data_IF_323662968572
#
_entry.id   IF_323662968572
#
_cell.length_a   1.000
_cell.length_b   1.000
_cell.length_c   1.000
_cell.angle_alpha   90.00
_cell.angle_beta   90.00
_cell.angle_gamma   90.00
#
_symmetry.space_group_name_H-M   'P 1'
#
loop_
_entity.id
_entity.type
_entity.pdbx_description
1 polymer ?
#
# COMPACT_ATOMS: atom_id res chain seq x y z
N UNK A 1 -11.88 -17.72 -34.50
CA UNK A 1 -10.47 -17.42 -34.60
C UNK A 1 -9.92 -16.44 -32.95
N UNK A 2 -8.88 -17.79 -32.52
CA UNK A 2 -8.38 -17.67 -31.52
C UNK A 2 -7.16 -16.93 -31.55
N UNK A 3 -6.74 -15.60 -31.55
CA UNK A 3 -5.59 -14.93 -31.50
C UNK A 3 -5.45 -14.18 -30.51
N UNK A 4 -5.25 -14.81 -29.09
CA UNK A 4 -4.01 -14.38 -28.14
C UNK A 4 -3.09 -14.64 -28.24
N UNK A 5 -2.45 -13.65 -28.08
CA UNK A 5 -0.58 -13.38 -28.57
C UNK A 5 -0.69 -13.68 -27.08
N UNK A 6 0.92 -14.53 -26.75
CA UNK A 6 1.16 -14.87 -25.24
C UNK A 6 2.02 -13.35 -25.01
N UNK A 7 1.48 -13.16 -23.62
CA UNK A 7 2.12 -12.61 -23.01
C UNK A 7 3.59 -12.63 -22.59
N UNK A 8 4.32 -12.13 -23.06
CA UNK A 8 6.41 -12.41 -22.93
C UNK A 8 6.39 -11.67 -21.48
N UNK A 9 6.95 -12.39 -20.36
CA UNK A 9 7.78 -12.20 -19.66
C UNK A 9 8.88 -12.94 -19.42
N UNK A 10 9.82 -12.02 -18.50
CA UNK A 10 11.33 -12.84 -18.46
C UNK A 10 10.91 -13.52 -16.96
N UNK A 11 10.45 -13.51 -16.48
CA UNK A 11 10.09 -14.28 -15.17
C UNK A 11 8.80 -15.22 -15.41
N UNK A 12 8.33 -15.93 -14.55
CA UNK A 12 7.00 -16.39 -14.74
C UNK A 12 5.80 -15.42 -14.77
N UNK A 13 4.80 -15.09 -15.01
CA UNK A 13 3.77 -14.12 -15.24
C UNK A 13 2.82 -14.46 -13.80
N UNK A 14 1.98 -13.73 -13.32
CA UNK A 14 1.00 -13.71 -11.95
C UNK A 14 -0.60 -13.43 -11.97
N UNK A 15 -1.16 -14.04 -11.77
CA UNK A 15 -2.52 -14.12 -11.84
C UNK A 15 -3.60 -13.57 -10.84
N UNK A 16 -4.34 -12.13 -10.92
CA UNK A 16 -4.83 -12.16 -9.30
C UNK A 16 -6.27 -11.52 -10.19
N UNK A 17 -7.94 -12.62 -9.82
CA UNK A 17 -8.84 -11.91 -10.74
C UNK A 17 -9.51 -11.06 -9.62
N UNK A 18 -10.68 -10.05 -10.02
CA UNK A 18 -11.74 -9.39 -9.42
C UNK A 18 -12.88 -9.60 -9.88
N UNK A 19 -13.66 -8.95 -9.47
CA UNK A 19 -15.60 -8.58 -10.03
C UNK A 19 -15.38 -7.93 -11.40
N UNK A 20 -13.92 -7.00 -11.51
CA UNK A 20 -13.74 -5.89 -12.40
C UNK A 20 -12.81 -6.18 -13.26
N UNK A 21 -11.89 -7.22 -12.94
CA UNK A 21 -10.60 -7.60 -14.00
C UNK A 21 -9.88 -8.78 -13.64
N UNK A 22 -8.96 -9.10 -14.42
CA UNK A 22 -7.68 -10.06 -13.96
C UNK A 22 -6.34 -9.00 -14.03
N UNK A 23 -5.88 -8.61 -13.07
CA UNK A 23 -4.68 -8.16 -13.02
C UNK A 23 -3.10 -9.56 -13.16
N UNK A 24 -2.30 -9.20 -13.63
CA UNK A 24 -1.25 -10.08 -14.59
C UNK A 24 -0.19 -9.55 -14.44
N UNK A 25 0.43 -9.50 -12.60
CA UNK A 25 2.14 -9.31 -12.73
C UNK A 25 3.04 -9.95 -13.50
N UNK A 26 4.01 -9.48 -14.57
CA UNK A 26 4.61 -9.33 -16.05
C UNK A 26 6.16 -8.57 -15.54
N UNK A 27 7.56 -9.27 -15.69
CA UNK A 27 8.70 -8.92 -15.70
C UNK A 27 9.15 -8.70 -17.18
N UNK A 28 9.23 -7.43 -17.34
CA UNK A 28 9.68 -6.91 -18.86
C UNK A 28 11.43 -6.54 -18.30
N UNK A 29 11.74 -6.38 -20.01
CA UNK A 29 13.12 -5.75 -20.07
C UNK A 29 13.33 -4.67 -19.49
N UNK A 30 11.84 -3.77 -19.41
CA UNK A 30 11.84 -2.44 -18.66
C UNK A 30 12.04 -2.05 -17.01
N UNK A 31 11.59 -3.74 -16.47
CA UNK A 31 11.46 -3.76 -15.26
C UNK A 31 9.93 -4.11 -15.00
N UNK A 32 9.70 -5.05 -13.69
CA UNK A 32 8.13 -5.15 -12.97
C UNK A 32 6.99 -3.98 -13.64
N UNK A 33 6.12 -4.96 -13.63
CA UNK A 33 4.70 -4.43 -14.46
C UNK A 33 3.82 -5.38 -13.84
N UNK A 34 2.41 -4.60 -13.91
CA UNK A 34 1.32 -5.43 -13.23
C UNK A 34 0.61 -5.02 -14.80
N UNK A 35 -0.24 -6.15 -15.22
CA UNK A 35 -1.00 -6.10 -16.09
C UNK A 35 -2.48 -6.46 -16.40
N UNK A 36 -3.03 -5.31 -16.37
CA UNK A 36 -4.75 -5.86 -16.19
C UNK A 36 -4.69 -6.25 -17.96
N UNK A 37 -6.49 -7.61 -17.76
CA UNK A 37 -6.69 -8.29 -18.56
C UNK A 37 -8.13 -8.03 -18.34
N UNK A 38 -8.52 -8.49 -19.64
CA UNK A 38 -10.64 -8.75 -19.64
C UNK A 38 -11.04 -9.53 -18.89
N UNK A 39 -12.47 -9.51 -18.24
CA UNK A 39 -13.08 -10.58 -18.01
C UNK A 39 -12.89 -12.02 -18.15
N UNK A 40 -12.59 -12.27 -19.71
CA UNK A 40 -12.77 -13.33 -20.16
C UNK A 40 -11.12 -13.68 -20.54
N UNK A 41 -9.80 -12.85 -19.95
CA UNK A 41 -9.04 -13.22 -20.23
C UNK A 41 -8.46 -13.38 -21.67
N UNK A 42 -9.06 -12.70 -22.72
CA UNK A 42 -9.17 -13.16 -24.06
C UNK A 42 -7.84 -11.89 -24.55
N UNK A 43 -7.64 -11.06 -23.51
CA UNK A 43 -7.27 -9.68 -24.06
C UNK A 43 -6.42 -8.99 -22.66
N UNK A 44 -5.02 -8.55 -23.14
CA UNK A 44 -4.28 -7.34 -22.44
C UNK A 44 -5.18 -6.29 -22.18
N UNK A 45 -6.19 -5.35 -21.03
CA UNK A 45 -6.30 -4.15 -20.78
C UNK A 45 -5.44 -3.08 -20.67
N UNK A 46 -4.17 -3.26 -19.82
CA UNK A 46 -3.87 -2.63 -18.97
C UNK A 46 -2.03 -2.62 -18.80
N UNK A 47 -1.20 -2.06 -18.48
CA UNK A 47 0.06 -2.29 -17.94
C UNK A 47 0.83 -1.25 -17.12
N UNK A 48 0.93 -1.12 -15.51
CA UNK A 48 1.16 -0.63 -14.47
C UNK A 48 2.88 -0.63 -13.58
N UNK A 49 3.70 0.27 -14.65
CA UNK A 49 5.20 0.20 -13.81
C UNK A 49 5.08 0.86 -12.57
N UNK A 50 5.88 0.12 -11.78
CA UNK A 50 5.85 1.18 -10.25
C UNK A 50 7.15 1.49 -10.29
N UNK A 51 7.55 3.11 -10.83
CA UNK A 51 8.46 4.08 -10.75
C UNK A 51 9.06 4.53 -9.51
N UNK A 52 9.10 3.87 -8.13
CA UNK A 52 9.67 4.49 -7.13
C UNK A 52 11.36 3.82 -7.19
N UNK A 53 12.06 4.58 -7.06
CA UNK A 53 13.27 4.55 -6.95
C UNK A 53 13.93 3.98 -5.74
N UNK A 54 13.18 4.44 -4.60
CA UNK A 54 13.34 4.16 -3.05
C UNK A 54 12.76 3.23 -2.48
N UNK A 55 13.03 2.71 -1.06
CA UNK A 55 12.07 1.64 -0.67
C UNK A 55 10.80 2.53 -0.19
N UNK A 56 9.75 1.96 -0.34
CA UNK A 56 8.89 1.87 0.22
C UNK A 56 8.34 2.23 1.79
N UNK A 57 8.53 3.01 2.44
CA UNK A 57 7.81 3.20 4.07
C UNK A 57 6.61 3.12 4.63
N UNK A 58 5.99 2.97 3.76
CA UNK A 58 4.91 3.52 3.80
C UNK A 58 3.62 3.11 3.44
N UNK A 59 2.11 3.28 3.16
CA UNK A 59 1.29 3.01 2.37
C UNK A 59 -0.30 2.86 2.69
N UNK A 60 -1.19 3.89 1.91
CA UNK A 60 -2.47 3.83 2.50
C UNK A 60 -3.44 4.31 1.33
N UNK A 61 -4.53 3.94 1.48
CA UNK A 61 -5.75 4.40 0.45
C UNK A 61 -6.03 5.26 0.90
N UNK A 62 -6.70 6.46 -0.28
CA UNK A 62 -7.11 7.96 -0.19
C UNK A 62 -8.10 7.34 -1.25
N UNK A 63 -9.07 7.05 -0.94
CA UNK A 63 -10.38 6.49 -1.81
C UNK A 63 -9.87 5.32 -2.77
N UNK A 64 -9.71 5.69 -4.46
CA UNK A 64 -9.57 4.78 -5.25
C UNK A 64 -8.03 4.98 -6.00
N UNK A 65 -6.97 6.06 -4.45
CA UNK A 65 -5.57 5.99 -4.98
C UNK A 65 -5.05 5.55 -3.74
N UNK A 66 -4.17 4.59 -4.49
CA UNK A 66 -3.16 4.14 -3.62
C UNK A 66 -2.01 5.24 -3.41
N UNK A 67 -1.83 5.45 -2.24
CA UNK A 67 -0.61 6.75 -1.88
C UNK A 67 0.05 5.85 -1.28
N UNK A 68 1.65 6.18 -1.98
CA UNK A 68 3.03 5.54 -0.94
C UNK A 68 4.05 6.43 -0.61
N UNK A 69 4.64 6.34 0.59
CA UNK A 69 5.57 7.16 1.03
C UNK A 69 7.14 6.35 0.28
N UNK A 70 7.66 6.93 -0.40
CA UNK A 70 9.32 6.44 -0.79
C UNK A 70 10.04 7.55 -0.50
N UNK A 71 11.10 7.06 0.05
CA UNK A 71 12.50 8.44 -0.37
C UNK A 71 11.96 9.30 0.54
N UNK A 72 11.35 9.69 1.19
CA UNK A 72 10.65 11.27 1.70
C UNK A 72 9.76 11.78 1.08
N UNK A 73 9.11 11.22 0.54
CA UNK A 73 8.27 11.68 -0.61
C UNK A 73 6.65 10.79 -0.65
N UNK A 74 5.45 11.58 -0.98
CA UNK A 74 4.27 11.02 -0.78
C UNK A 74 4.17 11.07 -2.41
N UNK A 75 3.96 9.99 -2.92
CA UNK A 75 3.49 9.48 -4.30
C UNK A 75 1.78 9.05 -4.24
N UNK A 76 1.12 9.64 -5.37
CA UNK A 76 -0.22 9.01 -5.91
C UNK A 76 0.11 7.99 -7.09
N UNK A 77 -0.35 6.99 -7.00
CA UNK A 77 -0.58 5.59 -7.82
C UNK A 77 -1.54 5.90 -8.68
N UNK A 78 -1.79 6.99 -9.28
CA UNK A 78 -3.32 7.25 -10.01
C UNK A 78 -3.49 5.93 -11.35
N UNK A 79 -4.52 5.72 -11.76
CA UNK A 79 -5.45 5.43 -13.09
C UNK A 79 -5.20 5.71 -14.30
N UNK A 80 -4.94 6.08 -15.16
CA UNK A 80 -4.77 7.22 -15.81
C UNK A 80 -6.16 6.36 -17.07
N UNK A 81 -7.57 6.59 -17.08
CA UNK A 81 -7.93 6.58 -17.69
C UNK A 81 -8.12 7.46 -18.91
N UNK A 82 -7.08 7.01 -20.26
CA UNK A 82 -7.64 7.34 -21.66
C UNK A 82 -9.11 7.32 -22.45
N UNK A 83 -10.03 8.46 -21.84
CA UNK A 83 -11.02 8.18 -22.66
C UNK A 83 -10.70 8.88 -24.04
N UNK A 84 -10.37 7.81 -24.95
CA UNK A 84 -10.35 7.77 -26.37
C UNK A 84 -11.77 7.92 -26.71
N UNK A 85 -12.19 8.82 -26.72
CA UNK A 85 -13.34 9.83 -27.78
C UNK A 85 -13.55 11.07 -27.36
N UNK A 86 -13.12 11.74 -28.82
CA UNK A 86 -13.02 12.72 -29.67
C UNK A 86 -13.56 14.02 -28.84
N UNK A 87 -12.51 15.00 -27.80
CA UNK A 87 -12.56 16.56 -28.23
C UNK A 87 -11.15 17.11 -27.85
N UNK A 88 -11.07 17.92 -28.91
CA UNK A 88 -9.47 18.75 -28.60
C UNK A 88 -10.16 19.76 -27.32
N UNK A 89 -9.68 19.69 -26.04
CA UNK A 89 -9.04 21.21 -25.30
C UNK A 89 -7.59 21.10 -25.97
N UNK A 90 -7.70 22.76 -26.42
CA UNK A 90 -6.45 23.02 -26.41
C UNK A 90 -5.85 23.52 -25.48
N UNK A 91 -4.79 22.78 -25.06
CA UNK A 91 -4.03 24.18 -23.97
C UNK A 91 -3.11 25.31 -24.46
N UNK A 92 -3.84 26.33 -24.52
CA UNK A 92 -3.35 27.72 -24.92
C UNK A 92 -2.11 27.55 -23.59
N UNK A 93 -0.92 27.37 -24.31
CA UNK A 93 0.48 28.08 -24.08
C UNK A 93 1.02 28.96 -25.01
N UNK A 94 0.97 29.98 -25.06
CA UNK A 94 1.84 31.14 -25.90
C UNK A 94 3.32 30.71 -26.17
N UNK A 95 3.69 30.17 -27.31
CA UNK A 95 4.77 30.63 -27.62
C UNK A 95 4.72 30.56 -29.21
N UNK A 96 4.90 31.64 -29.22
CA UNK A 96 4.69 31.77 -31.13
C UNK A 96 5.96 31.34 -31.69
N UNK A 97 5.84 30.39 -32.76
CA UNK A 97 6.84 30.59 -34.05
C UNK A 97 6.35 29.34 -34.73
N UNK A 98 6.45 29.76 -36.15
CA UNK A 98 5.90 29.35 -37.10
C UNK A 98 6.20 28.17 -37.95
N UNK A 99 4.87 27.21 -38.32
CA UNK A 99 4.65 26.63 -39.27
C UNK A 99 5.62 26.76 -41.06
N UNK A 100 6.21 25.39 -41.76
CA UNK A 100 5.92 25.57 -42.57
C UNK A 100 6.37 24.21 -42.60
N UNK A 101 5.29 22.99 -43.51
CA UNK A 101 4.87 22.59 -44.60
C UNK A 101 5.70 21.53 -44.93
N UNK A 102 5.03 20.05 -45.85
CA UNK A 102 4.00 20.36 -46.53
C UNK A 102 3.46 18.40 -46.46
N UNK A 103 1.89 18.60 -47.45
CA UNK A 103 1.38 17.10 -47.63
C UNK A 103 2.29 16.27 -48.35
N UNK A 104 1.56 15.19 -48.54
CA UNK A 104 1.18 14.23 -49.47
C UNK A 104 1.39 12.66 -49.09
N UNK A 105 0.33 11.44 -50.08
CA UNK A 105 -0.78 11.54 -50.19
C UNK A 105 -0.72 9.93 -50.37
N UNK A 106 -1.68 8.90 -50.38
CA UNK A 106 -1.43 7.32 -50.71
C UNK A 106 -1.88 6.85 -51.95
N UNK A 107 -1.60 5.86 -52.51
CA UNK A 107 -2.08 4.77 -52.86
C UNK A 107 -2.44 3.30 -53.18
N UNK A 108 -2.99 2.81 -53.90
CA UNK A 108 -3.13 1.41 -53.33
C UNK A 108 -3.00 0.50 -54.43
N UNK A 109 -2.71 -0.98 -55.02
CA UNK A 109 -2.57 -1.57 -55.52
C UNK A 109 -3.19 -3.56 -55.47
N UNK A 110 -3.72 -3.98 -55.99
CA UNK A 110 -3.97 -5.41 -55.39
C UNK A 110 -2.80 -6.31 -55.96
N UNK A 111 -3.27 -7.55 -55.16
CA UNK A 111 -2.36 -9.09 -55.07
C UNK A 111 -2.60 -9.76 -56.14
N UNK A 112 -1.87 -10.93 -56.36
CA UNK A 112 -2.89 -12.18 -55.97
C UNK A 112 -1.75 -13.14 -55.12
N UNK A 113 -2.23 -14.73 -55.23
CA UNK A 113 -2.32 -15.40 -54.50
C UNK A 113 -0.58 -16.51 -55.00
N UNK A 114 0.26 -16.90 -53.95
CA UNK A 114 0.19 -18.74 -53.48
C UNK A 114 1.38 -18.95 -52.47
N UNK A 115 1.66 -19.62 -51.84
CA UNK A 115 2.20 -20.08 -50.49
C UNK A 115 3.17 -20.34 -50.32
N UNK A 116 3.75 -19.48 -49.19
CA UNK A 116 5.49 -19.89 -48.77
C UNK A 116 5.00 -20.22 -46.76
N UNK A 117 5.95 -21.14 -46.73
CA UNK A 117 5.91 -21.40 -45.11
C UNK A 117 6.48 -20.05 -44.32
N UNK A 118 5.56 -20.03 -42.99
CA UNK A 118 6.06 -19.11 -41.97
C UNK A 118 7.31 -19.06 -41.56
N UNK A 119 7.72 -18.07 -42.53
CA UNK A 119 8.90 -17.40 -41.96
C UNK A 119 8.65 -16.28 -40.61
N UNK A 120 9.12 -16.73 -39.38
CA UNK A 120 9.10 -16.12 -38.29
C UNK A 120 8.98 -14.44 -38.30
N UNK A 121 7.45 -14.04 -38.17
CA UNK A 121 7.52 -12.82 -38.34
C UNK A 121 7.56 -11.69 -36.97
N UNK A 122 8.56 -11.22 -36.55
CA UNK A 122 9.34 -10.90 -35.28
C UNK A 122 8.30 -9.31 -35.30
N UNK A 123 7.50 -9.19 -34.35
CA UNK A 123 6.64 -8.21 -34.15
C UNK A 123 7.54 -7.30 -33.29
N UNK A 124 7.86 -5.69 -33.61
CA UNK A 124 8.66 -4.87 -32.86
C UNK A 124 7.53 -4.36 -32.21
N UNK A 125 8.25 -4.19 -30.73
CA UNK A 125 6.81 -3.71 -29.40
C UNK A 125 6.20 -2.33 -29.76
N UNK A 126 6.64 -1.67 -31.19
CA UNK A 126 6.32 -0.10 -30.87
C UNK A 126 4.62 0.52 -31.11
N UNK A 127 3.78 -0.91 -30.80
CA UNK A 127 2.15 -0.56 -31.36
C UNK A 127 1.44 -0.88 -29.97
N UNK A 128 2.13 -1.10 -28.55
CA UNK A 128 1.30 -1.54 -27.56
C UNK A 128 0.92 0.34 -27.20
N UNK A 129 -0.38 0.72 -26.84
CA UNK A 129 -0.30 1.76 -26.73
C UNK A 129 0.51 1.82 -25.09
N UNK A 130 1.99 2.23 -24.73
CA UNK A 130 2.02 2.47 -23.14
C UNK A 130 1.36 3.58 -22.67
N UNK A 131 0.40 2.74 -21.96
CA UNK A 131 -0.37 3.40 -20.95
C UNK A 131 0.61 4.05 -19.70
N UNK A 132 1.60 4.83 -19.89
CA UNK A 132 2.22 4.83 -18.86
C UNK A 132 1.38 5.46 -17.73
N UNK A 133 1.04 5.11 -16.42
CA UNK A 133 0.86 5.69 -15.65
C UNK A 133 1.89 6.45 -14.78
N UNK A 134 0.99 7.58 -15.16
CA UNK A 134 1.64 9.29 -15.35
C UNK A 134 1.86 9.09 -13.77
N UNK A 135 2.62 9.62 -13.11
CA UNK A 135 3.33 10.06 -11.57
C UNK A 135 2.76 11.45 -11.31
N UNK A 136 1.52 11.58 -10.81
CA UNK A 136 0.75 12.88 -10.60
C UNK A 136 1.99 13.34 -9.51
N UNK A 137 1.69 14.87 -8.84
CA UNK A 137 3.10 15.24 -8.60
C UNK A 137 4.02 14.83 -7.09
N UNK A 138 4.58 15.43 -6.92
CA UNK A 138 5.32 14.97 -5.11
C UNK A 138 3.93 15.54 -4.50
N UNK A 139 3.31 14.99 -3.73
CA UNK A 139 1.83 15.31 -2.99
C UNK A 139 2.40 16.17 -1.66
N UNK A 140 3.86 15.52 -0.93
CA UNK A 140 4.77 16.24 -0.26
C UNK A 140 6.25 15.24 -0.31
N UNK A 141 6.87 15.99 0.55
CA UNK A 141 8.23 16.10 0.90
C UNK A 141 8.71 15.98 2.26
N UNK A 142 9.88 15.27 2.69
CA UNK A 142 10.14 14.65 3.92
C UNK A 142 9.13 14.00 4.84
N UNK A 143 8.64 13.19 4.00
CA UNK A 143 7.46 12.04 4.46
C UNK A 143 8.04 10.72 5.29
N UNK A 144 7.63 10.22 6.52
CA UNK A 144 8.27 9.02 6.87
C UNK A 144 6.99 7.90 6.39
N UNK A 145 5.52 8.51 6.96
CA UNK A 145 4.20 7.54 6.95
C UNK A 145 3.09 8.22 6.64
N UNK A 146 2.42 7.72 6.13
CA UNK A 146 0.95 8.52 6.10
C UNK A 146 -0.60 7.32 6.39
N UNK A 147 -1.31 8.41 6.33
CA UNK A 147 -2.76 7.50 6.46
C UNK A 147 -4.06 8.28 6.42
N UNK A 148 -4.69 7.91 5.58
CA UNK A 148 -5.75 8.75 5.43
C UNK A 148 -7.09 8.04 5.73
N UNK A 149 -8.32 8.79 6.25
CA UNK A 149 -9.29 9.04 6.89
C UNK A 149 -10.26 10.50 6.78
N UNK A 150 -11.30 9.83 6.35
CA UNK A 150 -12.44 10.96 5.89
C UNK A 150 -12.21 11.96 5.02
N UNK A 151 -11.58 11.95 3.78
CA UNK A 151 -11.54 12.58 2.28
C UNK A 151 -9.98 13.02 3.34
N UNK A 152 -9.07 13.17 3.94
CA UNK A 152 -8.16 13.80 4.51
C UNK A 152 -7.26 12.66 4.72
N UNK A 153 -5.94 13.30 4.45
CA UNK A 153 -4.51 12.26 4.41
C UNK A 153 -3.63 13.08 5.65
N UNK A 154 -2.95 12.47 6.54
CA UNK A 154 -2.57 12.64 7.30
C UNK A 154 -0.87 12.27 6.94
N UNK A 155 -0.08 12.88 7.29
CA UNK A 155 1.24 12.89 6.59
C UNK A 155 2.65 13.29 7.91
N UNK A 156 3.28 12.11 8.26
CA UNK A 156 4.50 12.74 8.84
C UNK A 156 5.28 12.80 8.43
N UNK A 157 5.78 14.00 8.84
CA UNK A 157 7.33 14.74 8.63
C UNK A 157 8.37 14.25 9.76
N UNK A 158 9.54 13.75 8.98
CA UNK A 158 10.70 12.95 9.30
C UNK A 158 11.39 14.17 9.78
N UNK A 159 11.72 15.51 9.46
CA UNK A 159 12.58 16.55 10.21
C UNK A 159 11.70 17.24 11.30
N UNK A 160 10.46 17.57 11.24
CA UNK A 160 9.76 18.23 12.11
C UNK A 160 8.95 17.74 13.47
N UNK A 161 9.13 16.28 12.56
CA UNK A 161 8.29 14.91 13.66
C UNK A 161 6.76 15.74 13.90
N UNK A 162 6.66 16.39 13.09
CA UNK A 162 4.90 16.55 12.62
C UNK A 162 4.32 16.18 11.57
N UNK A 163 2.29 16.20 12.02
CA UNK A 163 1.55 15.30 11.46
C UNK A 163 1.26 16.29 10.48
N UNK A 164 0.95 16.71 9.37
CA UNK A 164 0.35 17.44 8.50
C UNK A 164 -0.49 17.17 7.73
N UNK A 165 -1.73 17.61 7.61
CA UNK A 165 -3.18 17.35 7.05
C UNK A 165 -3.60 17.92 6.02
N UNK A 166 -3.75 17.15 4.84
CA UNK A 166 -4.12 17.21 3.48
C UNK A 166 -5.28 17.20 3.17
N UNK A 167 -6.39 18.03 2.14
CA UNK A 167 -7.57 17.71 1.87
C UNK A 167 -7.45 16.55 0.80
N UNK A 168 -8.65 16.13 0.09
CA UNK A 168 -8.54 15.28 -1.27
C UNK A 168 -7.76 15.85 -2.12
N UNK A 169 -7.54 17.21 -2.16
CA UNK A 169 -6.79 18.07 -3.41
C UNK A 169 -5.13 18.10 -2.70
N UNK A 170 -4.91 17.34 -2.24
CA UNK A 170 -3.60 17.55 -1.30
C UNK A 170 -2.68 19.13 -1.05
N UNK A 171 -3.65 20.03 -0.70
CA UNK A 171 -4.05 21.28 0.03
C UNK A 171 -3.64 20.79 1.17
N UNK A 172 -2.21 21.71 1.90
CA UNK A 172 -1.94 21.14 3.40
C UNK A 172 -3.54 22.37 4.09
N UNK A 173 -3.88 21.65 4.58
CA UNK A 173 -5.27 22.33 5.25
C UNK A 173 -4.64 22.55 6.85
N UNK A 174 -3.77 22.15 7.68
CA UNK A 174 -2.73 21.99 8.73
C UNK A 174 -2.20 21.55 9.34
N UNK A 175 -1.90 21.57 10.95
CA UNK A 175 -1.33 20.62 11.47
C UNK A 175 -2.17 19.58 12.41
N UNK A 176 -1.75 18.40 12.49
CA UNK A 176 -3.15 17.63 13.48
C UNK A 176 -2.27 17.54 14.85
N UNK A 177 -2.54 18.46 15.64
CA UNK A 177 -1.87 18.37 16.98
C UNK A 177 -3.00 17.95 17.96
N UNK A 178 -2.71 16.85 18.88
CA UNK A 178 -3.01 16.22 20.05
C UNK A 178 -3.30 16.68 21.06
N UNK A 179 -4.55 16.84 21.51
CA UNK A 179 -5.14 17.81 23.28
C UNK A 179 -5.84 16.40 23.89
N UNK A 180 -5.60 16.99 25.25
CA UNK A 180 -6.46 16.24 26.62
C UNK A 180 -8.00 16.84 26.20
N UNK A 181 -9.17 16.48 26.72
CA UNK A 181 -10.15 16.75 26.96
C UNK A 181 -10.42 18.18 27.49
N UNK A 182 -9.22 18.40 28.21
CA UNK A 182 -9.26 20.21 28.84
C UNK A 182 -9.01 21.10 28.00
N UNK A 183 -8.42 20.24 26.47
CA UNK A 183 -7.59 20.80 25.83
C UNK A 183 -6.53 21.37 25.79
N UNK A 184 -5.56 20.49 26.95
CA UNK A 184 -4.02 21.32 26.98
C UNK A 184 -3.46 20.10 26.02
N UNK A 185 -2.59 20.73 25.11
CA UNK A 185 -1.58 19.95 23.96
C UNK A 185 -0.63 18.85 24.63
N UNK A 186 -0.82 17.94 23.99
CA UNK A 186 0.10 16.73 24.37
C UNK A 186 1.51 16.68 23.39
N UNK A 187 2.22 16.63 24.03
CA UNK A 187 3.73 16.30 23.04
C UNK A 187 3.82 15.10 22.54
N UNK A 188 4.06 14.63 21.40
CA UNK A 188 4.30 13.48 20.63
C UNK A 188 5.24 13.50 19.44
N UNK A 189 6.14 12.97 19.25
CA UNK A 189 7.15 12.97 18.20
C UNK A 189 6.91 11.55 17.18
N UNK A 190 5.99 11.70 16.56
CA UNK A 190 5.29 10.59 15.13
C UNK A 190 6.52 10.13 14.59
N UNK A 191 6.55 8.66 14.40
CA UNK A 191 7.45 8.55 13.26
C UNK A 191 6.59 7.54 12.45
N UNK A 192 5.13 6.82 13.17
CA UNK A 192 4.57 6.29 12.43
C UNK A 192 3.30 6.22 12.82
N UNK A 193 2.21 6.92 11.55
CA UNK A 193 0.61 6.95 11.79
C UNK A 193 0.15 6.28 10.80
N UNK A 194 -1.20 5.41 11.60
CA UNK A 194 -2.42 5.10 10.98
C UNK A 194 -3.83 5.11 11.06
N UNK A 195 -4.58 5.08 10.54
CA UNK A 195 -5.98 5.46 10.05
C UNK A 195 -6.96 3.93 10.81
N UNK A 196 -7.96 4.20 11.58
CA UNK A 196 -8.97 2.98 11.19
C UNK A 196 -10.27 3.78 10.89
N UNK A 197 -10.77 3.44 10.10
CA UNK A 197 -12.42 3.96 9.46
C UNK A 197 -13.42 3.48 10.28
N UNK A 198 -12.96 2.18 10.98
CA UNK A 198 -14.60 2.04 11.87
C UNK A 198 -14.33 2.31 12.59
N UNK A 199 -13.58 3.05 13.54
CA UNK A 199 -13.35 3.77 14.90
C UNK A 199 -13.60 5.12 14.66
N UNK A 200 -13.38 5.76 13.49
CA UNK A 200 -12.89 7.09 13.38
C UNK A 200 -11.96 7.37 13.54
N UNK A 201 -10.45 6.79 13.96
CA UNK A 201 -9.15 6.77 14.57
C UNK A 201 -8.49 7.18 13.98
N UNK A 202 -7.12 8.11 14.35
CA UNK A 202 -5.85 8.17 14.31
C UNK A 202 -5.18 7.95 15.40
N UNK A 203 -3.90 6.50 14.58
CA UNK A 203 -3.21 5.89 15.89
C UNK A 203 -1.44 6.57 15.30
N UNK A 204 -1.24 7.03 16.66
CA UNK A 204 0.31 7.72 16.34
C UNK A 204 1.33 6.86 17.05
N UNK A 205 2.47 6.40 16.79
CA UNK A 205 3.45 5.90 17.51
C UNK A 205 4.00 7.13 17.46
N UNK A 206 5.01 7.08 18.77
CA UNK A 206 5.53 7.67 19.22
C UNK A 206 7.18 6.81 19.32
N UNK A 207 8.10 6.81 18.95
CA UNK A 207 9.06 6.02 19.31
C UNK A 207 10.31 6.24 20.49
N UNK A 208 10.16 7.48 20.48
CA UNK A 208 11.21 8.26 21.29
C UNK A 208 10.42 8.45 22.64
N UNK A 209 8.66 8.94 23.17
CA UNK A 209 8.69 8.54 23.88
C UNK A 209 7.73 7.42 24.53
N UNK A 210 8.00 6.30 23.19
CA UNK A 210 7.39 4.82 23.46
C UNK A 210 6.11 4.63 23.84
N UNK A 211 5.26 5.74 23.13
CA UNK A 211 3.84 5.56 23.42
C UNK A 211 2.93 5.28 22.24
N UNK A 212 2.29 4.70 22.52
CA UNK A 212 1.06 4.80 21.29
C UNK A 212 0.15 5.57 21.66
N UNK A 213 -0.61 6.69 20.89
CA UNK A 213 -1.88 7.51 21.06
C UNK A 213 -2.85 7.55 19.95
N UNK A 214 -4.21 6.80 20.93
CA UNK A 214 -5.18 7.49 20.00
C UNK A 214 -6.23 8.33 19.87
N UNK A 215 -6.09 9.10 18.75
CA UNK A 215 -7.29 10.19 18.86
C UNK A 215 -8.04 10.38 17.82
N UNK A 216 -8.71 11.54 18.12
CA UNK A 216 -9.67 11.53 16.66
C UNK A 216 -9.34 12.56 15.74
N UNK A 217 -9.70 12.67 14.75
CA UNK A 217 -9.15 13.04 13.15
C UNK A 217 -8.93 14.87 13.68
N UNK A 218 -9.68 15.78 14.96
CA UNK A 218 -9.57 16.93 15.08
C UNK A 218 -8.84 16.41 16.15
N UNK A 219 -7.94 15.90 16.72
CA UNK A 219 -6.71 15.71 17.74
C UNK A 219 -7.15 15.48 18.97
N UNK A 220 -8.77 15.37 18.95
CA UNK A 220 -9.07 15.41 20.96
C UNK A 220 -8.56 13.86 21.07
N UNK A 221 -7.89 13.47 22.23
CA UNK A 221 -7.43 12.35 22.46
C UNK A 221 -8.81 11.56 23.26
N UNK A 222 -8.28 10.15 22.73
CA UNK A 222 -9.49 8.87 22.99
C UNK A 222 -8.53 8.29 24.26
N UNK A 223 -7.10 8.09 24.30
CA UNK A 223 -6.33 6.90 24.88
C UNK A 223 -4.82 6.99 24.22
N UNK A 224 -4.14 6.54 25.39
CA UNK A 224 -2.58 6.67 25.30
C UNK A 224 -2.38 5.82 26.21
N UNK A 225 -1.13 4.70 25.53
CA UNK A 225 -0.73 3.83 26.41
C UNK A 225 0.65 4.11 26.01
N UNK A 226 1.72 3.85 27.32
CA UNK A 226 3.11 3.84 27.32
C UNK A 226 3.76 4.55 28.04
N UNK A 227 4.62 4.83 28.74
CA UNK A 227 6.13 3.80 28.21
C UNK A 227 5.94 2.44 29.11
N UNK A 228 5.40 2.69 30.19
CA UNK A 228 5.03 1.57 30.67
C UNK A 228 3.91 0.69 30.26
N UNK A 229 3.75 -0.78 29.98
CA UNK A 229 2.45 -1.05 29.34
C UNK A 229 1.71 -2.16 30.89
N UNK A 230 2.67 -2.29 31.58
CA UNK A 230 2.44 -3.71 32.37
C UNK A 230 3.12 -3.24 33.62
N UNK A 231 3.01 -4.02 34.85
CA UNK A 231 4.68 -4.41 35.55
C UNK A 231 5.67 -5.28 34.84
N UNK A 232 5.33 -6.05 33.73
CA UNK A 232 6.30 -6.63 33.38
C UNK A 232 6.96 -6.29 31.94
N UNK A 233 6.42 -4.97 31.22
CA UNK A 233 6.32 -4.90 29.71
C UNK A 233 6.40 -3.22 29.66
N UNK A 234 7.24 -2.81 29.10
CA UNK A 234 7.42 -1.32 28.32
C UNK A 234 6.64 -1.84 26.94
N UNK A 235 6.66 -0.37 26.09
CA UNK A 235 6.46 -0.48 24.83
C UNK A 235 8.01 0.05 24.26
N UNK A 236 8.42 -0.43 24.54
CA UNK A 236 10.46 0.11 23.94
C UNK A 236 10.27 -0.60 22.99
N UNK A 237 10.84 0.02 21.24
CA UNK A 237 11.28 -0.91 20.47
C UNK A 237 9.78 -1.38 19.26
N UNK A 238 8.58 -0.85 19.78
CA UNK A 238 7.23 -0.80 19.32
C UNK A 238 7.17 -0.59 18.07
N UNK A 239 6.88 -1.12 16.82
CA UNK A 239 7.52 -1.07 15.26
C UNK A 239 6.32 -0.39 14.65
N UNK A 240 4.92 -0.82 14.69
CA UNK A 240 3.73 -0.46 14.14
C UNK A 240 2.76 -0.74 14.95
N UNK A 241 1.44 -0.36 15.21
CA UNK A 241 0.44 -0.54 15.70
C UNK A 241 -1.45 -0.27 14.70
N UNK A 242 -2.09 -1.17 14.95
CA UNK A 242 -3.59 -1.03 14.12
C UNK A 242 -4.39 -0.98 15.00
N UNK A 243 -5.81 -0.08 14.71
CA UNK A 243 -6.66 -0.41 15.36
C UNK A 243 -7.80 -0.78 14.76
N UNK A 244 -8.41 -1.75 15.44
CA UNK A 244 -9.66 -2.83 15.24
C UNK A 244 -11.20 -1.92 15.72
N UNK A 245 -11.31 -0.38 15.87
CA UNK A 245 -11.88 0.42 16.46
C UNK A 245 -11.98 0.07 18.05
N UNK A 246 -12.05 -0.96 18.42
CA UNK A 246 -12.52 -1.54 19.96
C UNK A 246 -11.24 -2.01 20.20
N UNK A 247 -10.38 -2.57 19.76
CA UNK A 247 -9.20 -2.80 19.86
C UNK A 247 -7.75 -2.37 19.57
N UNK A 248 -7.16 -1.89 19.93
CA UNK A 248 -5.83 -1.73 19.70
C UNK A 248 -4.57 -2.77 19.47
N UNK A 249 -3.67 -2.65 18.56
CA UNK A 249 -2.94 -3.89 18.38
C UNK A 249 -1.92 -3.67 18.06
N UNK A 250 -0.71 -3.81 19.03
CA UNK A 250 0.53 -2.59 18.80
C UNK A 250 1.63 -4.18 18.35
N UNK A 251 2.52 -3.97 17.60
CA UNK A 251 3.86 -5.09 17.45
C UNK A 251 4.76 -4.49 17.97
N UNK A 252 5.61 -5.79 18.90
CA UNK A 252 6.63 -5.28 19.18
C UNK A 252 7.59 -6.33 18.96
N UNK A 253 9.16 -6.64 18.47
CA UNK A 253 9.55 -7.40 17.81
C UNK A 253 10.38 -8.26 18.99
N UNK A 254 9.97 -7.92 19.95
CA UNK A 254 10.84 -8.31 21.56
C UNK A 254 10.07 -9.33 22.20
N UNK A 255 8.10 -8.70 22.05
CA UNK A 255 7.63 -9.51 22.78
C UNK A 255 6.62 -10.32 22.70
N UNK A 256 5.95 -9.78 21.54
CA UNK A 256 5.22 -10.09 20.32
C UNK A 256 4.05 -9.31 20.27
N UNK A 257 2.84 -9.35 20.49
CA UNK A 257 1.61 -8.20 20.62
C UNK A 257 0.64 -8.05 21.66
N UNK A 258 0.96 -6.81 21.67
CA UNK A 258 0.57 -5.89 22.76
C UNK A 258 -1.43 -5.79 22.49
N UNK A 259 -1.86 -6.18 23.32
CA UNK A 259 -3.81 -5.85 23.09
C UNK A 259 -4.18 -4.59 24.05
N UNK A 260 -4.98 -3.82 23.52
CA UNK A 260 -5.01 -2.97 24.37
C UNK A 260 -7.10 -2.97 24.15
N UNK A 261 -7.69 -2.60 24.63
CA UNK A 261 -9.04 -2.49 24.63
C UNK A 261 -9.90 -0.77 24.77
N UNK A 262 -10.17 -0.58 23.85
CA UNK A 262 -10.63 0.98 23.86
C UNK A 262 -11.97 1.01 24.18
N UNK A 263 -12.93 0.35 24.43
CA UNK A 263 -13.90 -0.12 24.70
C UNK A 263 -14.00 -0.36 26.12
N UNK A 264 -15.05 0.17 27.04
CA UNK A 264 -15.33 0.91 28.30
C UNK A 264 -14.96 0.96 29.63
N UNK A 265 -15.35 1.02 30.78
CA UNK A 265 -15.08 1.61 31.51
C UNK A 265 -13.41 1.19 32.26
N UNK A 266 -12.83 -0.06 31.84
CA UNK A 266 -11.53 -0.25 32.69
C UNK A 266 -11.05 -0.41 31.50
N UNK A 267 -9.42 -0.04 31.18
CA UNK A 267 -8.71 -0.32 29.98
C UNK A 267 -8.09 -1.71 30.10
N UNK A 268 -8.50 -2.52 29.20
CA UNK A 268 -8.37 -4.13 29.15
C UNK A 268 -6.71 -3.78 28.40
N UNK A 269 -5.84 -4.52 29.16
CA UNK A 269 -4.09 -4.98 28.55
C UNK A 269 -3.83 -6.31 28.51
N UNK A 270 -3.47 -7.07 27.30
CA UNK A 270 -3.17 -8.42 27.28
C UNK A 270 -2.08 -8.03 26.27
N UNK A 271 -0.90 -9.28 26.93
CA UNK A 271 0.18 -9.28 25.60
C UNK A 271 0.04 -10.99 25.60
N UNK A 272 0.33 -10.96 23.74
CA UNK A 272 0.26 -12.18 23.38
C UNK A 272 1.65 -12.36 22.97
N UNK A 273 2.14 -13.31 23.61
CA UNK A 273 3.83 -13.69 23.66
C UNK A 273 4.08 -14.05 22.13
N UNK A 274 5.19 -13.92 21.28
CA UNK A 274 5.49 -14.03 20.17
C UNK A 274 5.50 -15.86 20.09
N UNK A 275 6.33 -16.48 20.96
CA UNK A 275 6.20 -18.12 20.82
C UNK A 275 4.96 -18.83 20.67
N UNK A 276 3.94 -18.23 21.55
CA UNK A 276 2.65 -18.66 21.68
C UNK A 276 1.62 -18.35 20.18
N UNK A 277 2.16 -17.56 18.97
CA UNK A 277 1.51 -17.23 18.11
C UNK A 277 2.65 -17.63 17.05
N UNK A 278 3.51 -18.09 17.62
CA UNK A 278 4.64 -18.84 16.25
C UNK A 278 5.68 -17.47 15.86
N UNK A 279 5.60 -16.32 16.36
CA UNK A 279 6.37 -15.28 15.42
C UNK A 279 7.63 -15.50 16.00
N UNK A 280 8.63 -14.71 15.27
CA UNK A 280 10.18 -14.91 15.99
C UNK A 280 10.37 -13.21 16.44
N UNK A 281 9.75 -11.72 15.13
CA UNK A 281 10.13 -10.67 15.29
C UNK A 281 9.00 -9.72 14.33
N UNK A 282 7.86 -9.48 14.88
CA UNK A 282 6.53 -8.87 14.46
C UNK A 282 7.10 -7.62 14.13
N UNK A 283 7.10 -6.49 12.99
CA UNK A 283 7.77 -5.57 12.76
C UNK A 283 6.83 -4.78 12.03
N UNK A 284 5.27 -5.40 11.55
CA UNK A 284 4.55 -4.42 10.58
C UNK A 284 3.29 -4.90 10.47
N UNK A 285 2.02 -4.26 11.17
CA UNK A 285 0.40 -4.44 10.91
C UNK A 285 -0.22 -3.89 9.62
N UNK A 286 -1.12 -4.79 9.49
CA UNK A 286 -2.64 -4.24 8.55
C UNK A 286 -3.90 -4.67 9.05
N UNK A 287 -4.71 -4.17 9.15
CA UNK A 287 -6.04 -4.37 9.58
C UNK A 287 -6.79 -4.49 8.46
N UNK A 288 -7.96 -5.86 8.08
CA UNK A 288 -8.51 -5.82 7.28
C UNK A 288 -9.96 -5.66 8.13
N UNK A 289 -10.85 -4.61 7.84
CA UNK A 289 -11.98 -4.65 8.97
C UNK A 289 -13.04 -5.52 8.64
N UNK A 290 -13.31 -5.60 7.04
CA UNK A 290 -14.26 -6.92 6.87
C UNK A 290 -13.93 -8.03 6.87
N UNK A 291 -12.98 -8.53 6.81
CA UNK A 291 -12.53 -9.64 7.24
C UNK A 291 -12.20 -10.33 8.51
N UNK A 292 -12.26 -8.82 9.22
CA UNK A 292 -11.30 -9.15 11.09
C UNK A 292 -10.38 -9.82 11.06
N UNK A 293 -9.79 -10.05 9.78
CA UNK A 293 -7.99 -10.22 10.22
C UNK A 293 -6.77 -8.95 10.35
N UNK A 294 -6.31 -9.23 11.40
CA UNK A 294 -4.85 -8.44 11.46
C UNK A 294 -3.36 -9.20 10.58
N UNK A 295 -3.13 -8.61 9.66
CA UNK A 295 -2.06 -9.55 8.68
C UNK A 295 -0.66 -8.70 9.43
N UNK A 296 0.10 -9.52 9.96
CA UNK A 296 1.82 -8.84 10.94
C UNK A 296 2.47 -9.61 9.63
N UNK A 297 3.44 -8.79 9.36
CA UNK A 297 5.12 -9.16 8.85
C UNK A 297 6.07 -9.36 9.98
N UNK A 298 6.33 -10.60 9.98
CA UNK A 298 7.37 -11.16 10.56
C UNK A 298 8.83 -11.31 10.19
N UNK A 299 9.70 -10.45 10.75
CA UNK A 299 11.27 -10.40 10.46
C UNK A 299 11.75 -11.78 10.96
N UNK A 300 11.74 -12.99 10.31
CA UNK A 300 12.12 -14.30 9.95
C UNK A 300 14.10 -14.34 10.60
N UNK A 301 14.24 -13.47 9.63
CA UNK A 301 15.58 -13.15 9.25
C UNK A 301 16.66 -12.22 8.83
N UNK A 302 17.54 -12.45 8.57
CA UNK A 302 18.38 -10.67 7.19
C UNK A 302 17.28 -10.92 6.23
N UNK A 303 16.51 -9.92 5.59
CA UNK A 303 16.30 -9.98 4.54
C UNK A 303 15.14 -11.01 3.94
N UNK A 304 14.53 -11.43 5.68
CA UNK A 304 13.63 -12.59 4.93
C UNK A 304 12.46 -12.34 6.46
N UNK A 305 11.33 -12.18 5.43
CA UNK A 305 9.78 -11.74 6.14
C UNK A 305 8.93 -13.19 5.60
N UNK A 306 8.38 -13.48 6.85
CA UNK A 306 7.02 -14.09 7.04
C UNK A 306 5.77 -13.08 7.22
N UNK A 307 4.78 -13.67 6.44
CA UNK A 307 3.19 -12.84 6.51
C UNK A 307 2.38 -13.97 7.29
N UNK A 308 1.68 -14.01 8.70
CA UNK A 308 0.72 -14.20 9.29
C UNK A 308 -0.33 -13.71 9.33
N UNK A 309 -1.39 -14.11 9.26
CA UNK A 309 -2.58 -13.64 9.56
C UNK A 309 -3.78 -14.22 10.94
N UNK A 310 -4.31 -13.74 11.08
CA UNK A 310 -4.73 -13.55 12.42
C UNK A 310 -5.84 -12.97 12.20
N UNK A 311 -7.24 -13.56 12.77
CA UNK A 311 -8.83 -13.58 13.01
C UNK A 311 -8.77 -13.22 14.46
N UNK A 312 -9.56 -11.75 14.56
CA UNK A 312 -9.44 -11.12 15.65
C UNK A 312 -10.98 -11.33 16.47
N UNK A 313 -11.55 -11.69 17.63
CA UNK A 313 -12.61 -12.21 18.38
C UNK A 313 -13.20 -10.64 18.38
N UNK A 314 -14.43 -10.44 18.29
CA UNK A 314 -15.07 -9.12 19.20
C UNK A 314 -15.05 -8.96 20.77
N UNK A 315 -14.94 -10.31 20.99
CA UNK A 315 -14.63 -9.54 22.72
C UNK A 315 -13.27 -10.18 23.02
N UNK A 316 -13.02 -9.00 24.03
CA UNK A 316 -11.49 -8.80 24.16
C UNK A 316 -11.17 -9.97 25.73
N UNK A 317 -10.82 -11.28 25.36
CA UNK A 317 -10.69 -12.33 26.06
C UNK A 317 -9.50 -12.59 25.65
N UNK A 318 -8.94 -13.99 26.51
CA UNK A 318 -7.69 -14.62 26.37
C UNK A 318 -7.44 -15.35 25.08
N UNK A 319 -7.06 -15.49 24.28
CA UNK A 319 -6.50 -16.44 22.77
C UNK A 319 -8.33 -15.39 21.94
N UNK A 320 -8.05 -13.90 22.05
CA UNK A 320 -8.81 -13.35 21.32
C UNK A 320 -8.02 -13.34 19.51
N UNK A 321 -6.78 -13.35 19.66
CA UNK A 321 -6.61 -13.92 18.35
C UNK A 321 -6.40 -15.47 17.79
N UNK A 322 -6.38 -15.38 17.00
CA UNK A 322 -6.17 -16.77 16.15
C UNK A 322 -5.71 -16.76 15.09
N UNK A 323 -4.93 -17.59 14.52
CA UNK A 323 -3.78 -17.78 13.71
C UNK A 323 -4.20 -18.24 12.99
N UNK A 324 -5.01 -17.74 11.46
CA UNK A 324 -6.46 -18.37 10.28
C UNK A 324 -5.07 -18.70 9.24
N UNK A 325 -4.29 -18.28 8.83
CA UNK A 325 -3.21 -18.43 7.91
C UNK A 325 -1.85 -17.82 7.87
N UNK A 326 -0.86 -18.40 7.09
CA UNK A 326 0.90 -18.54 7.27
C UNK A 326 1.04 -18.51 5.73
N UNK A 327 1.62 -17.22 5.42
CA UNK A 327 2.37 -17.29 4.09
C UNK A 327 3.24 -18.46 3.80
N UNK A 328 3.49 -19.60 3.12
CA UNK A 328 4.35 -20.71 3.33
C UNK A 328 5.58 -19.99 2.88
N UNK A 329 5.81 -19.34 1.70
CA UNK A 329 6.98 -18.55 1.71
C UNK A 329 7.74 -17.33 2.23
N UNK A 330 8.75 -17.51 2.46
CA UNK A 330 9.60 -15.79 2.97
C UNK A 330 9.31 -14.95 1.94
N UNK A 331 9.16 -14.08 2.34
CA UNK A 331 9.46 -12.46 1.46
C UNK A 331 10.85 -12.19 1.53
N UNK A 332 11.50 -12.30 0.44
CA UNK A 332 12.61 -11.78 0.16
C UNK A 332 12.76 -9.96 0.31
N UNK A 333 13.39 -9.44 1.05
CA UNK A 333 13.46 -7.69 1.01
C UNK A 333 14.57 -7.42 1.66
N UNK A 334 15.35 -6.49 0.99
CA UNK A 334 16.20 -5.47 1.61
C UNK A 334 15.98 -4.64 2.67
N UNK A 335 14.48 -4.02 2.80
CA UNK A 335 14.36 -3.25 3.55
C UNK A 335 13.13 -4.24 4.24
N UNK A 336 12.40 -3.47 5.59
CA UNK A 336 11.09 -4.06 6.29
C UNK A 336 9.83 -3.54 5.06
N UNK A 337 9.34 -4.53 4.97
CA UNK A 337 8.06 -4.93 3.52
C UNK A 337 6.91 -3.71 4.78
N UNK A 338 6.33 -2.87 4.25
CA UNK A 338 4.88 -2.22 4.43
C UNK A 338 3.98 -3.01 3.42
N UNK A 339 2.73 -3.07 4.38
CA UNK A 339 1.75 -3.75 3.92
C UNK A 339 0.34 -2.99 4.55
N UNK A 340 -0.34 -3.54 3.48
CA UNK A 340 -1.16 -3.00 3.37
C UNK A 340 -3.05 -3.94 3.03
N UNK A 341 -3.77 -3.85 4.04
CA UNK A 341 -4.71 -4.60 3.75
C UNK A 341 -6.14 -4.19 3.82
N UNK A 342 -7.07 -4.45 2.28
CA UNK A 342 -8.42 -4.50 2.10
C UNK A 342 -9.31 -5.38 2.26
N UNK A 343 -10.16 -5.47 1.85
CA UNK A 343 -11.52 -6.12 1.62
C UNK A 343 -11.43 -7.37 0.45
N UNK A 344 -10.40 -6.94 -0.45
CA UNK A 344 -10.37 -7.81 -2.26
C UNK A 344 -8.61 -8.10 -1.82
N UNK A 345 -7.65 -7.48 -1.25
CA UNK A 345 -6.48 -8.58 -1.43
C UNK A 345 -5.53 -7.24 0.17
N UNK A 346 -4.32 -7.92 -0.22
CA UNK A 346 -2.93 -7.49 0.52
C UNK A 346 -2.10 -6.84 -0.46
N UNK A 347 -1.44 -5.70 0.10
CA UNK A 347 -0.41 -5.18 -0.95
C UNK A 347 0.89 -4.91 0.40
N UNK A 348 1.75 -5.86 -0.55
CA UNK A 348 2.98 -5.62 0.31
C UNK A 348 4.22 -5.10 -0.62
N UNK A 349 4.48 -4.40 0.24
CA UNK A 349 6.26 -3.82 -0.38
C UNK A 349 7.42 -4.30 -0.08
N UNK A 350 7.85 -4.12 -1.31
CA UNK A 350 9.54 -5.32 -1.19
C UNK A 350 10.41 -4.59 -1.69
N UNK A 351 11.93 -4.17 -1.21
CA UNK A 351 13.04 -4.02 -2.22
C UNK A 351 13.67 -4.62 -2.24
N UNK A 352 14.20 -5.24 -3.54
CA UNK A 352 14.65 -6.10 -4.15
C UNK A 352 16.45 -5.60 -4.55
N UNK A 353 17.33 -6.14 -5.11
CA UNK A 353 18.46 -5.50 -6.04
C UNK A 353 17.83 -4.78 -7.43
N UNK A 354 16.86 -5.06 -7.68
CA UNK A 354 16.54 -3.90 -8.87
C UNK A 354 15.57 -3.18 -8.85
N UNK A 355 15.23 -3.18 -7.36
CA UNK A 355 14.71 -1.59 -6.83
C UNK A 355 13.12 -2.02 -6.42
N UNK A 356 12.21 -1.27 -5.89
CA UNK A 356 11.36 -1.64 -4.76
C UNK A 356 10.33 -2.22 -5.97
N UNK A 357 9.33 -3.11 -5.02
CA UNK A 357 8.58 -4.10 -6.05
C UNK A 357 7.00 -3.51 -4.84
N UNK A 358 6.00 -4.03 -5.42
CA UNK A 358 4.57 -4.30 -4.61
C UNK A 358 3.94 -5.38 -5.18
N UNK A 359 3.82 -6.45 -4.23
CA UNK A 359 3.32 -7.89 -4.54
C UNK A 359 1.53 -7.62 -4.00
N UNK A 360 0.63 -8.18 -4.85
CA UNK A 360 -0.34 -8.76 -4.60
C UNK A 360 -0.63 -10.15 -3.76
N UNK A 361 -1.15 -9.92 -2.73
CA UNK A 361 -1.61 -11.04 -2.09
C UNK A 361 -3.28 -11.43 -2.14
N UNK A 362 -3.54 -12.82 -2.33
CA UNK A 362 -5.12 -13.35 -2.13
C UNK A 362 -5.56 -12.77 -0.25
N UNK A 363 -6.63 -12.63 -0.24
CA UNK A 363 -7.05 -12.12 1.03
C UNK A 363 -7.09 -12.88 2.33
N UNK A 364 -6.65 -14.38 1.46
CA UNK A 364 -6.66 -15.37 2.60
C UNK A 364 -5.68 -15.47 2.92
N UNK A 365 -4.51 -14.88 2.53
CA UNK A 365 -3.22 -15.13 2.78
C UNK A 365 -2.24 -16.30 2.45
N UNK A 366 -3.16 -17.09 1.66
CA UNK A 366 -2.55 -18.39 1.62
C UNK A 366 -2.02 -18.93 0.44
N UNK A 367 -1.75 -17.90 -0.29
CA UNK A 367 -1.22 -18.00 -1.85
C UNK A 367 -0.64 -16.76 -2.31
N UNK A 368 0.51 -16.43 -2.80
CA UNK A 368 0.96 -15.55 -3.16
C UNK A 368 0.26 -15.50 -4.27
N UNK A 369 -0.24 -14.79 -4.66
CA UNK A 369 -1.53 -14.47 -6.36
C UNK A 369 -1.03 -13.83 -6.96
N UNK A 370 0.49 -13.72 -6.72
CA UNK A 370 1.31 -13.04 -7.32
C UNK A 370 1.53 -11.44 -7.78
#
# INVERSE_FOLDING_TARGET
SQSSEPVKSLATPCVLCSSSGTLLSVLSSEGPQIVCMDDACTSVLRTVRLSVRKPVTDMCWSDQTLLVCSGGEVCAIQEVIDDADDRAFVAESAIVTKKVGKKKAASRAEAPTQPVSPTASVVNLADVVETVACYQPILATDSVSIASLSDQCFVVSRSTHSIFVYNSHWNCVGSLNVTNHDGSAIVIRPHCIRACSEGQLIVILDQAGQTVTVCQPDGQLRFQVGPRFSSCYSLANSEDAVSTGDVLIICNPNRGLFLVSLNGPTVGKMTVKKNQIRLKRPVRLAWSCERRIVFVVDQAGQNRYGLAAFSVQQQFVPNMLQQCAVLPDQLLSLSTPCVLASAEGILISLLTSEGPKILCLSSDCLSIVR
#
